data_IF_441153755933
#
_entry.id   IF_441153755933
#
_cell.length_a   1.000
_cell.length_b   1.000
_cell.length_c   1.000
_cell.angle_alpha   90.00
_cell.angle_beta   90.00
_cell.angle_gamma   90.00
#
_symmetry.space_group_name_H-M   'P 1'
#
loop_
_entity.id
_entity.type
_entity.pdbx_description
1 polymer ?
#
# COMPACT_ATOMS: atom_id res chain seq x y z
N UNK A 1 -31.13 8.30 -4.61
CA UNK A 1 -30.75 9.27 -5.95
C UNK A 1 -29.35 8.47 -6.54
N UNK A 2 -28.29 8.20 -5.30
CA UNK A 2 -27.18 8.38 -5.66
C UNK A 2 -26.38 6.93 -6.34
N UNK A 3 -27.64 5.75 -6.20
CA UNK A 3 -27.35 4.88 -6.71
C UNK A 3 -27.31 4.38 -8.53
N UNK A 4 -27.93 5.79 -8.78
CA UNK A 4 -27.86 5.71 -10.34
C UNK A 4 -26.85 6.40 -11.18
N UNK A 5 -26.47 7.11 -10.70
CA UNK A 5 -24.97 7.99 -11.08
C UNK A 5 -24.02 6.84 -11.26
N UNK A 6 -23.69 6.42 -10.35
CA UNK A 6 -22.38 5.45 -9.69
C UNK A 6 -22.37 4.10 -10.69
N UNK A 7 -23.84 3.82 -11.17
CA UNK A 7 -23.63 2.35 -11.85
C UNK A 7 -23.63 3.01 -13.17
N UNK A 8 -24.37 4.40 -13.65
CA UNK A 8 -23.52 4.95 -15.14
C UNK A 8 -22.34 5.33 -15.37
N UNK A 9 -21.53 5.81 -14.33
CA UNK A 9 -20.25 6.07 -14.38
C UNK A 9 -19.00 4.36 -14.33
N UNK A 10 -19.33 4.06 -14.20
CA UNK A 10 -18.86 2.10 -14.39
C UNK A 10 -18.95 1.39 -15.42
N UNK A 11 -20.65 1.76 -15.76
CA UNK A 11 -21.06 1.69 -17.59
C UNK A 11 -20.29 2.14 -18.29
N UNK A 12 -19.99 3.57 -18.92
CA UNK A 12 -20.08 4.16 -19.55
C UNK A 12 -18.33 4.31 -19.70
N UNK A 13 -17.43 4.10 -18.36
CA UNK A 13 -15.88 3.87 -18.88
C UNK A 13 -15.84 2.13 -19.07
N UNK A 14 -16.62 1.18 -18.95
CA UNK A 14 -16.87 0.11 -19.58
C UNK A 14 -17.13 0.02 -21.13
N UNK A 15 -17.94 0.89 -21.46
CA UNK A 15 -18.54 0.60 -22.61
C UNK A 15 -17.36 1.31 -23.50
N UNK A 16 -16.58 2.41 -23.15
CA UNK A 16 -15.32 2.82 -23.89
C UNK A 16 -13.97 1.73 -23.77
N UNK A 17 -14.09 1.16 -23.55
CA UNK A 17 -13.10 0.04 -23.44
C UNK A 17 -11.60 0.15 -22.50
N UNK A 18 -11.84 1.19 -21.11
CA UNK A 18 -11.44 1.51 -20.45
C UNK A 18 -11.68 1.38 -19.21
N UNK A 19 -10.74 0.90 -18.39
CA UNK A 19 -11.25 0.45 -16.91
C UNK A 19 -11.57 1.84 -16.13
N UNK A 20 -12.22 1.86 -14.80
CA UNK A 20 -12.28 3.02 -14.33
C UNK A 20 -11.22 2.54 -13.26
N UNK A 21 -10.57 3.56 -13.46
CA UNK A 21 -8.99 3.24 -12.84
C UNK A 21 -8.83 3.53 -11.12
N UNK A 22 -8.11 2.66 -10.15
CA UNK A 22 -7.97 3.49 -8.73
C UNK A 22 -6.56 3.01 -8.09
N UNK A 23 -6.21 3.57 -7.52
CA UNK A 23 -5.04 3.99 -6.59
C UNK A 23 -5.01 3.76 -4.93
N UNK A 24 -4.44 3.19 -4.64
CA UNK A 24 -4.17 2.65 -3.11
C UNK A 24 -3.21 3.67 -2.33
N UNK A 25 -3.68 4.32 -1.53
CA UNK A 25 -3.01 5.79 -0.94
C UNK A 25 -2.36 5.23 0.72
N UNK A 26 -1.29 4.99 1.13
CA UNK A 26 -0.64 4.34 2.44
C UNK A 26 -0.13 6.19 2.61
N UNK A 27 -0.39 6.35 3.68
CA UNK A 27 0.34 7.66 4.41
C UNK A 27 0.43 7.61 6.37
N UNK A 28 1.57 7.07 6.65
CA UNK A 28 1.78 6.51 7.64
C UNK A 28 1.14 5.44 8.10
N UNK A 29 1.00 4.13 7.23
CA UNK A 29 0.76 2.80 7.26
C UNK A 29 2.55 2.90 8.11
N UNK A 30 2.78 1.92 9.02
CA UNK A 30 3.89 1.95 10.13
C UNK A 30 4.48 0.22 9.51
N UNK A 31 3.32 -0.68 9.22
CA UNK A 31 3.96 -2.08 9.66
C UNK A 31 4.26 -2.69 8.28
N UNK A 32 5.68 -3.00 7.67
CA UNK A 32 5.93 -3.62 7.03
C UNK A 32 5.30 -4.86 5.82
N UNK A 33 4.87 -5.98 6.78
CA UNK A 33 4.15 -6.77 6.71
C UNK A 33 2.27 -6.22 6.07
N UNK A 34 2.00 -5.07 6.36
CA UNK A 34 0.42 -4.64 6.21
C UNK A 34 0.87 -4.35 4.67
N UNK A 35 1.83 -3.12 4.10
CA UNK A 35 2.22 -2.87 3.69
C UNK A 35 2.73 -3.46 2.30
N UNK A 36 3.36 -4.79 2.11
CA UNK A 36 3.27 -6.14 1.25
C UNK A 36 2.03 -6.60 0.85
N UNK A 37 0.89 -6.75 2.27
CA UNK A 37 -0.13 -7.59 1.98
C UNK A 37 -1.43 -6.79 1.15
N UNK A 38 -1.28 -5.35 1.67
CA UNK A 38 -1.76 -4.30 0.83
C UNK A 38 -1.59 -4.11 -0.65
N UNK A 39 -0.32 -4.31 -0.91
CA UNK A 39 0.58 -4.17 -2.12
C UNK A 39 0.02 -5.16 -3.45
N UNK A 40 -0.06 -6.48 -2.31
CA UNK A 40 -0.55 -7.69 -3.22
C UNK A 40 -1.60 -7.72 -3.62
N UNK A 41 -2.95 -7.54 -2.50
CA UNK A 41 -3.98 -6.92 -2.70
C UNK A 41 -4.16 -5.91 -4.34
N UNK A 42 -3.93 -4.96 -3.96
CA UNK A 42 -3.43 -3.84 -4.92
C UNK A 42 -3.48 -5.11 -6.55
N UNK A 43 -1.70 -5.56 -6.65
CA UNK A 43 -2.09 -6.09 -7.58
C UNK A 43 -2.99 -7.61 -8.29
N UNK A 44 -3.69 -8.20 -6.94
CA UNK A 44 -4.62 -8.84 -7.40
C UNK A 44 -6.08 -8.33 -7.95
N UNK A 45 -6.16 -7.04 -7.03
CA UNK A 45 -7.64 -6.24 -7.67
C UNK A 45 -7.25 -5.09 -8.89
N UNK A 46 -6.21 -5.37 -9.57
CA UNK A 46 -6.36 -4.33 -10.55
C UNK A 46 -5.85 -2.77 -10.16
N UNK A 47 -5.67 -2.19 -9.21
CA UNK A 47 -5.09 -1.01 -8.52
C UNK A 47 -4.14 -0.39 -9.77
N UNK A 48 -3.89 0.67 -9.92
CA UNK A 48 -2.57 1.15 -10.83
C UNK A 48 -1.76 1.21 -10.43
N UNK A 49 -1.65 2.04 -9.33
CA UNK A 49 -0.64 2.12 -8.21
C UNK A 49 -0.69 1.96 -6.86
N UNK A 50 0.36 1.61 -6.02
CA UNK A 50 0.42 1.83 -4.53
C UNK A 50 0.81 3.42 -4.73
N UNK A 51 0.23 4.41 -3.89
CA UNK A 51 0.64 5.79 -3.68
C UNK A 51 1.59 5.68 -2.24
N UNK A 52 2.48 6.58 -1.83
CA UNK A 52 2.89 6.42 -0.34
C UNK A 52 3.48 7.58 -0.65
N UNK A 53 2.99 8.79 0.65
CA UNK A 53 3.06 9.65 1.16
C UNK A 53 4.29 9.59 2.12
N UNK A 54 5.15 10.75 1.91
CA UNK A 54 6.53 10.65 3.31
C UNK A 54 7.43 10.60 3.30
N UNK A 55 8.65 10.41 4.33
CA UNK A 55 9.98 10.00 3.95
C UNK A 55 9.98 8.59 4.26
N UNK A 56 10.85 7.70 3.54
CA UNK A 56 11.37 6.53 3.74
C UNK A 56 10.87 5.48 3.06
N UNK A 57 11.90 4.17 3.05
CA UNK A 57 11.24 2.70 2.29
C UNK A 57 10.36 2.19 2.42
N UNK A 58 9.10 1.65 1.19
CA UNK A 58 8.05 0.99 0.94
C UNK A 58 8.58 -0.34 1.67
N UNK A 59 8.72 -0.56 2.82
CA UNK A 59 9.30 -2.29 2.72
C UNK A 59 8.08 -3.23 2.32
N UNK A 60 8.71 -3.62 0.80
CA UNK A 60 7.86 -4.83 0.00
C UNK A 60 7.83 -6.28 1.12
N UNK A 61 7.58 -6.49 2.08
CA UNK A 61 8.00 -7.52 2.76
C UNK A 61 6.62 -8.05 3.21
N UNK A 62 5.90 -9.15 2.84
CA UNK A 62 4.86 -9.57 2.49
C UNK A 62 4.31 -9.60 0.84
N UNK A 63 4.80 -8.83 -0.18
CA UNK A 63 4.59 -9.03 -1.66
C UNK A 63 4.64 -10.03 -2.06
N UNK A 64 5.03 -10.83 -1.66
CA UNK A 64 5.84 -12.20 -2.00
C UNK A 64 5.99 -11.77 -4.03
N UNK A 65 6.34 -11.22 -4.26
CA UNK A 65 7.12 -10.70 -5.56
C UNK A 65 6.29 -10.12 -6.18
N UNK A 66 5.18 -9.39 -6.01
CA UNK A 66 3.99 -8.83 -6.36
C UNK A 66 4.62 -7.22 -6.65
N UNK A 67 5.59 -6.98 -6.34
CA UNK A 67 6.19 -5.28 -6.42
C UNK A 67 6.76 -5.51 -7.57
N UNK A 68 6.58 -6.22 -8.27
CA UNK A 68 7.51 -5.82 -9.89
C UNK A 68 5.96 -5.54 -10.77
N UNK A 69 4.97 -6.07 -10.20
CA UNK A 69 3.59 -5.80 -11.04
C UNK A 69 2.90 -4.54 -10.72
N UNK A 70 2.85 -3.54 -9.80
CA UNK A 70 2.53 -3.16 -8.93
C UNK A 70 3.50 -1.40 -8.95
N UNK A 71 3.10 -0.70 -9.85
CA UNK A 71 3.56 0.71 -9.65
C UNK A 71 4.04 0.98 -8.27
N UNK A 72 4.85 2.07 -7.81
CA UNK A 72 4.94 2.51 -6.88
C UNK A 72 5.37 4.10 -6.78
N UNK A 73 4.25 4.94 -6.54
CA UNK A 73 4.13 6.34 -6.76
C UNK A 73 4.38 7.11 -5.27
N UNK A 74 5.46 7.99 -5.19
CA UNK A 74 5.88 8.46 -4.19
C UNK A 74 5.50 9.87 -4.02
N UNK A 75 5.24 10.57 -3.06
CA UNK A 75 5.15 11.94 -2.64
C UNK A 75 5.64 12.56 -1.52
N UNK A 76 6.13 13.35 -1.71
CA UNK A 76 6.65 13.84 -0.13
C UNK A 76 5.87 14.33 0.65
N UNK A 77 4.84 14.77 0.35
CA UNK A 77 3.85 15.33 1.57
C UNK A 77 1.95 14.85 1.21
N UNK A 78 1.26 15.40 1.83
CA UNK A 78 0.02 14.88 1.64
C UNK A 78 -0.46 15.82 0.50
N UNK A 79 -0.38 16.64 0.57
CA UNK A 79 -0.76 17.88 0.26
C UNK A 79 -0.74 17.73 -1.65
N UNK A 80 0.70 17.77 -1.86
CA UNK A 80 1.30 17.35 -3.36
C UNK A 80 0.17 16.11 -3.58
N UNK A 81 -0.29 14.99 -3.22
CA UNK A 81 0.15 13.58 -3.40
C UNK A 81 -2.01 13.92 -4.07
N UNK A 82 -2.52 14.86 -3.32
CA UNK A 82 -3.89 15.28 -3.18
C UNK A 82 -4.08 16.12 -4.96
N UNK A 83 -3.50 17.07 -4.74
CA UNK A 83 -3.41 17.91 -5.98
C UNK A 83 -3.77 17.38 -7.34
N UNK A 84 -2.04 16.33 -6.54
CA UNK A 84 -2.06 15.22 -8.38
C UNK A 84 -3.30 14.55 -8.57
N UNK A 85 -4.02 14.02 -7.83
CA UNK A 85 -5.08 13.35 -7.95
C UNK A 85 -6.72 13.69 -8.25
N UNK A 86 -6.63 14.88 -7.59
CA UNK A 86 -7.98 15.85 -7.75
C UNK A 86 -7.52 16.93 -9.41
N UNK A 87 -6.09 16.88 -9.58
CA UNK A 87 -5.85 17.35 -11.37
C UNK A 87 -6.15 16.37 -12.30
N UNK A 88 -6.33 14.43 -12.01
CA UNK A 88 -6.51 13.15 -12.67
C UNK A 88 -8.33 13.39 -12.42
N UNK A 89 -8.81 14.26 -11.99
CA UNK A 89 -10.28 14.13 -11.65
C UNK A 89 -10.79 12.48 -10.68
N UNK A 90 -9.87 12.38 -10.17
CA UNK A 90 -9.75 11.11 -9.22
C UNK A 90 -10.73 11.79 -8.30
N UNK A 91 -11.16 11.33 -7.41
CA UNK A 91 -12.05 11.28 -5.69
C UNK A 91 -11.09 10.61 -4.66
N UNK A 92 -11.11 11.26 -3.53
CA UNK A 92 -10.00 10.85 -2.66
C UNK A 92 -11.17 10.14 -1.64
N UNK A 93 -11.17 8.79 -1.41
CA UNK A 93 -11.98 7.99 -0.58
C UNK A 93 -11.43 7.38 0.65
N UNK A 94 -11.59 8.29 2.17
CA UNK A 94 -11.04 7.57 3.23
C UNK A 94 -11.61 6.40 3.57
N UNK A 95 -10.79 4.66 3.78
CA UNK A 95 -11.24 3.70 4.35
C UNK A 95 -11.10 4.03 6.31
N UNK A 96 -12.68 4.48 6.67
CA UNK A 96 -12.32 4.69 8.19
C UNK A 96 -13.78 4.27 8.48
N UNK A 97 -14.12 4.33 10.02
CA UNK A 97 -15.13 4.19 10.59
C UNK A 97 -15.70 5.66 11.09
N UNK A 98 -16.30 6.44 10.32
CA UNK A 98 -16.64 7.56 10.57
C UNK A 98 -18.14 8.12 10.61
N UNK A 99 -18.80 8.78 11.43
CA UNK A 99 -20.31 8.75 11.14
C UNK A 99 -21.09 9.35 10.07
N UNK A 100 -20.41 9.95 9.11
CA UNK A 100 -20.61 9.86 7.67
C UNK A 100 -20.33 9.23 6.75
N UNK A 101 -19.48 7.94 6.81
CA UNK A 101 -19.01 6.94 6.06
C UNK A 101 -20.41 6.67 5.45
N UNK A 102 -19.91 6.35 4.01
CA UNK A 102 -21.10 5.47 3.44
C UNK A 102 -20.44 3.59 3.30
N UNK A 103 -21.50 2.53 3.53
CA UNK A 103 -21.06 0.97 3.56
C UNK A 103 -20.68 0.98 1.91
N UNK A 104 -19.04 0.13 2.06
CA UNK A 104 -19.29 -0.50 0.56
C UNK A 104 -19.85 -1.84 0.41
N UNK A 105 -20.54 -2.06 1.20
CA UNK A 105 -22.03 -2.73 0.84
C UNK A 105 -22.73 -2.23 -0.40
N UNK A 106 -23.13 -0.68 -0.58
CA UNK A 106 -24.13 -0.04 -1.28
C UNK A 106 -23.41 0.51 -2.28
N UNK A 107 -22.31 0.25 -2.45
CA UNK A 107 -20.96 0.48 -3.82
C UNK A 107 -21.21 2.14 -3.91
N UNK A 108 -20.31 2.92 -2.48
CA UNK A 108 -20.30 4.59 -2.96
C UNK A 108 -19.31 4.96 -4.00
N UNK A 109 -18.94 4.07 -5.09
CA UNK A 109 -18.18 4.35 -5.44
C UNK A 109 -18.47 5.58 -7.06
N UNK A 110 -17.66 6.32 -7.45
CA UNK A 110 -17.91 7.42 -8.48
C UNK A 110 -16.93 7.66 -9.67
N UNK A 111 -16.35 7.02 -10.50
CA UNK A 111 -15.35 7.57 -11.19
C UNK A 111 -14.14 7.22 -10.78
N UNK A 112 -12.97 7.40 -11.29
CA UNK A 112 -11.57 7.50 -10.94
C UNK A 112 -11.57 7.47 -9.28
N UNK A 113 -11.04 6.80 -8.09
CA UNK A 113 -11.19 6.89 -6.85
C UNK A 113 -9.69 6.43 -6.02
N UNK A 114 -8.77 7.05 -5.50
CA UNK A 114 -8.24 6.79 -4.15
C UNK A 114 -8.55 6.63 -2.58
N UNK A 115 -8.35 5.31 -3.03
CA UNK A 115 -8.43 5.07 -1.45
C UNK A 115 -7.70 5.14 -0.32
N UNK A 116 -7.75 5.93 0.45
CA UNK A 116 -6.72 6.30 1.18
C UNK A 116 -6.67 5.70 2.42
N UNK A 117 -6.10 4.71 2.94
CA UNK A 117 -5.67 3.56 3.90
C UNK A 117 -5.17 4.54 5.36
N UNK A 118 -6.26 4.23 6.62
CA UNK A 118 -5.39 4.64 7.98
C UNK A 118 -4.57 3.73 8.21
N UNK A 119 -3.70 4.12 9.56
CA UNK A 119 -2.33 3.57 10.47
C UNK A 119 -3.77 2.90 11.08
N UNK A 120 -2.68 1.53 11.68
CA UNK A 120 -3.01 0.36 12.04
C UNK A 120 -3.79 0.66 13.75
N UNK A 121 -3.37 1.95 14.12
CA UNK A 121 -3.36 2.34 15.70
C UNK A 121 -4.52 3.26 16.36
N UNK A 122 -4.50 4.17 14.83
CA UNK A 122 -4.95 5.36 15.09
C UNK A 122 -6.27 5.82 14.07
N UNK A 123 -6.08 5.10 12.99
CA UNK A 123 -6.78 5.29 11.70
C UNK A 123 -6.14 6.11 11.04
N UNK A 124 -6.87 6.88 10.23
CA UNK A 124 -6.71 8.61 9.62
C UNK A 124 -6.71 9.51 10.78
N UNK A 125 -5.57 10.64 10.69
CA UNK A 125 -5.56 11.88 11.45
C UNK A 125 -6.54 13.05 10.85
N UNK A 126 -6.65 13.77 11.56
CA UNK A 126 -7.36 14.63 11.08
C UNK A 126 -7.34 15.23 9.61
N UNK A 127 -6.34 15.49 9.82
CA UNK A 127 -5.28 16.02 8.51
C UNK A 127 -5.27 15.49 7.63
N UNK A 128 -5.75 13.71 7.12
CA UNK A 128 -6.48 12.93 6.53
C UNK A 128 -7.80 12.94 5.99
N UNK A 129 -7.86 13.08 7.34
CA UNK A 129 -9.83 13.02 7.34
C UNK A 129 -10.25 14.51 6.19
N UNK A 130 -9.68 15.77 6.75
CA UNK A 130 -9.80 16.95 5.92
C UNK A 130 -9.52 17.29 4.61
N UNK A 131 -8.90 15.97 3.85
CA UNK A 131 -8.77 16.35 2.63
C UNK A 131 -9.06 14.86 1.90
N UNK A 132 -10.05 14.06 2.60
CA UNK A 132 -10.43 13.36 2.22
C UNK A 132 -12.21 13.59 1.70
N UNK A 133 -12.64 13.50 0.10
CA UNK A 133 -14.03 13.91 -0.79
C UNK A 133 -15.17 12.96 -0.20
N UNK A 134 -14.66 11.87 0.76
CA UNK A 134 -15.78 11.05 1.23
C UNK A 134 -15.03 9.86 2.48
N UNK A 135 -15.88 9.25 3.00
CA UNK A 135 -15.52 8.09 3.55
C UNK A 135 -16.40 7.18 3.16
N UNK A 136 -15.44 5.90 3.26
CA UNK A 136 -16.27 4.22 3.03
C UNK A 136 -15.92 3.59 4.46
N UNK A 137 -16.89 2.91 4.66
CA UNK A 137 -16.44 1.71 5.40
C UNK A 137 -17.09 0.26 5.58
N UNK A 138 -16.26 -1.05 6.38
CA UNK A 138 -16.70 -1.82 6.25
C UNK A 138 -17.99 -2.38 6.79
N UNK A 139 -19.42 -3.09 6.59
CA UNK A 139 -20.06 -3.08 7.55
C UNK A 139 -19.75 -4.65 8.70
N UNK A 140 -19.83 -4.46 9.69
CA UNK A 140 -19.50 -5.38 10.90
C UNK A 140 -20.87 -5.95 10.97
N UNK A 141 -21.24 -7.39 11.22
CA UNK A 141 -22.21 -7.77 12.06
C UNK A 141 -21.94 -8.68 12.84
N UNK A 142 -20.84 -8.32 13.99
CA UNK A 142 -20.28 -9.15 14.97
C UNK A 142 -19.66 -8.04 15.63
N UNK A 143 -20.43 -8.43 17.37
CA UNK A 143 -19.95 -7.48 18.40
C UNK A 143 -18.20 -7.67 18.99
N UNK A 144 -17.68 -8.07 18.68
CA UNK A 144 -16.28 -9.33 19.47
C UNK A 144 -14.65 -8.11 18.49
N UNK A 145 -15.18 -6.54 17.86
CA UNK A 145 -14.20 -6.38 17.88
C UNK A 145 -14.46 -4.89 17.09
N UNK A 146 -13.67 -3.70 17.18
CA UNK A 146 -13.78 -2.44 16.99
C UNK A 146 -13.66 -2.48 15.30
N UNK A 147 -12.09 -3.06 15.06
CA UNK A 147 -12.00 -2.94 13.41
C UNK A 147 -11.26 -4.01 12.96
N UNK A 148 -10.58 -4.34 11.89
CA UNK A 148 -10.71 -4.95 10.93
C UNK A 148 -9.19 -4.59 10.93
N UNK A 149 -8.00 -5.57 10.68
CA UNK A 149 -6.43 -5.11 10.40
C UNK A 149 -6.82 -4.59 9.19
N UNK A 150 -5.83 -3.02 8.78
CA UNK A 150 -5.96 -2.04 7.41
C UNK A 150 -5.32 -3.06 6.21
N UNK A 151 -4.76 -4.37 6.11
CA UNK A 151 -4.90 -4.85 5.34
C UNK A 151 -5.78 -5.62 4.65
N UNK A 152 -6.51 -6.38 5.40
CA UNK A 152 -7.95 -6.83 5.27
C UNK A 152 -8.91 -6.13 4.89
N UNK A 153 -8.69 -4.91 5.76
CA UNK A 153 -9.65 -3.85 4.98
C UNK A 153 -9.35 -3.27 3.90
N UNK A 154 -8.12 -3.39 3.45
CA UNK A 154 -7.75 -2.70 1.85
C UNK A 154 -8.40 -3.48 1.02
N UNK A 155 -8.17 -5.21 1.29
CA UNK A 155 -8.49 -6.07 0.14
C UNK A 155 -9.92 -6.67 0.31
N UNK A 156 -10.66 -6.21 1.29
CA UNK A 156 -11.86 -5.81 0.80
C UNK A 156 -12.52 -4.90 0.25
N UNK A 157 -11.99 -3.55 0.74
CA UNK A 157 -12.56 -2.22 -0.17
C UNK A 157 -12.59 -2.55 -1.76
N UNK A 158 -10.52 -2.40 -1.83
CA UNK A 158 -10.38 -3.07 -3.63
C UNK A 158 -10.95 -3.81 -4.25
N UNK A 159 -11.51 -4.65 -3.57
CA UNK A 159 -12.32 -5.92 -3.91
C UNK A 159 -13.97 -5.54 -4.91
N UNK A 160 -14.15 -4.73 -3.83
CA UNK A 160 -15.40 -3.91 -3.70
C UNK A 160 -15.68 -3.09 -4.74
N UNK A 161 -14.43 -2.46 -5.02
CA UNK A 161 -14.59 -1.61 -5.99
C UNK A 161 -13.94 -2.01 -7.62
N UNK A 162 -13.21 -3.28 -7.25
CA UNK A 162 -13.40 -3.90 -8.29
C UNK A 162 -14.66 -4.45 -9.15
N UNK A 163 -15.70 -4.94 -8.01
CA UNK A 163 -16.50 -5.28 -8.42
C UNK A 163 -17.91 -4.58 -8.83
N UNK A 164 -17.74 -3.28 -8.46
CA UNK A 164 -18.76 -2.41 -8.71
C UNK A 164 -18.21 -1.84 -10.15
N UNK A 165 -16.68 -1.56 -10.30
CA UNK A 165 -16.06 -0.98 -11.72
C UNK A 165 -16.39 -1.98 -12.78
N UNK A 166 -16.50 -3.17 -12.45
CA UNK A 166 -17.03 -4.42 -13.28
C UNK A 166 -15.65 -5.02 -13.84
N UNK A 167 -14.47 -5.04 -13.26
CA UNK A 167 -13.50 -5.57 -13.98
C UNK A 167 -13.48 -6.64 -14.31
N UNK A 168 -12.56 -7.40 -15.31
CA UNK A 168 -12.64 -8.62 -15.57
C UNK A 168 -11.90 -9.34 -14.96
N UNK A 169 -12.05 -10.92 -14.30
CA UNK A 169 -11.53 -11.12 -14.23
C UNK A 169 -10.24 -11.94 -14.96
N UNK A 170 -9.04 -12.38 -14.43
CA UNK A 170 -7.58 -12.60 -15.30
C UNK A 170 -8.23 -14.26 -15.22
N UNK A 171 -7.42 -14.44 -16.42
CA UNK A 171 -7.52 -16.24 -17.00
C UNK A 171 -6.27 -17.04 -15.88
N UNK A 172 -7.12 -17.89 -15.66
CA UNK A 172 -6.54 -19.55 -14.94
C UNK A 172 -5.89 -19.94 -16.41
N UNK A 173 -4.40 -20.99 -15.18
CA UNK A 173 -4.00 -21.78 -16.06
C UNK A 173 -5.18 -22.86 -16.60
N UNK A 174 -5.20 -22.97 -17.87
CA UNK A 174 -5.86 -24.54 -18.40
C UNK A 174 -5.42 -25.60 -17.60
N UNK A 175 -6.05 -26.00 -16.64
CA UNK A 175 -6.28 -27.71 -16.22
C UNK A 175 -5.36 -27.46 -14.72
N UNK A 176 -5.14 -25.83 -14.26
CA UNK A 176 -4.57 -25.97 -13.02
C UNK A 176 -5.79 -24.66 -12.12
N UNK A 177 -5.51 -25.20 -10.44
CA UNK A 177 -6.11 -24.15 -9.80
C UNK A 177 -5.68 -22.59 -9.41
N UNK A 178 -4.85 -22.52 -10.11
CA UNK A 178 -4.25 -20.99 -10.10
C UNK A 178 -4.60 -19.60 -11.36
N UNK A 179 -4.91 -18.14 -11.12
CA UNK A 179 -3.96 -17.41 -11.77
C UNK A 179 -3.13 -17.66 -12.71
N UNK A 180 -3.30 -17.25 -14.01
CA UNK A 180 -1.74 -17.00 -15.03
C UNK A 180 -1.21 -15.73 -14.26
N UNK A 181 0.11 -15.84 -14.00
CA UNK A 181 0.90 -14.76 -13.68
C UNK A 181 1.64 -14.68 -14.62
N UNK A 182 1.77 -13.06 -15.15
CA UNK A 182 2.62 -12.55 -16.37
C UNK A 182 4.48 -12.64 -15.67
N UNK A 183 5.23 -12.79 -16.50
CA UNK A 183 6.57 -12.55 -15.78
C UNK A 183 6.81 -11.24 -15.37
N UNK A 184 7.08 -10.62 -14.63
CA UNK A 184 7.47 -9.12 -14.09
C UNK A 184 8.92 -8.77 -14.50
N UNK A 185 8.72 -8.12 -14.68
CA UNK A 185 10.77 -7.37 -15.36
C UNK A 185 11.28 -7.81 -14.05
N UNK A 186 12.64 -8.53 -15.02
CA UNK A 186 13.84 -9.00 -14.29
C UNK A 186 14.33 -8.62 -13.40
N UNK A 187 14.49 -8.77 -11.91
CA UNK A 187 15.24 -7.82 -10.85
C UNK A 187 16.53 -7.80 -11.45
N UNK A 188 17.22 -8.63 -11.87
CA UNK A 188 18.78 -8.02 -12.18
C UNK A 188 18.59 -7.49 -13.30
N UNK A 189 18.30 -6.98 -14.49
CA UNK A 189 18.28 -6.65 -15.16
C UNK A 189 17.16 -5.06 -15.28
N UNK A 190 16.24 -5.21 -14.71
CA UNK A 190 15.59 -3.91 -14.89
C UNK A 190 16.00 -2.70 -14.11
N UNK A 191 16.23 -1.65 -14.49
CA UNK A 191 16.67 -0.02 -14.17
C UNK A 191 15.84 0.01 -12.31
N UNK A 192 16.57 0.45 -11.35
CA UNK A 192 16.51 0.70 -10.25
C UNK A 192 15.89 2.32 -10.44
N UNK A 193 15.02 2.26 -9.35
CA UNK A 193 14.73 4.14 -9.42
C UNK A 193 16.06 4.32 -7.87
N UNK A 194 15.60 5.38 -8.36
CA UNK A 194 16.58 6.15 -7.32
C UNK A 194 16.47 6.08 -5.90
N UNK A 195 14.90 6.16 -5.38
CA UNK A 195 14.78 5.57 -4.24
C UNK A 195 15.05 4.11 -3.94
N UNK A 196 15.31 3.44 -4.76
CA UNK A 196 15.60 1.66 -4.58
C UNK A 196 17.39 2.20 -4.58
N UNK A 197 17.85 2.74 -4.88
CA UNK A 197 19.32 3.15 -5.30
C UNK A 197 20.01 3.63 -3.56
N UNK A 198 19.20 4.31 -3.15
CA UNK A 198 19.16 5.14 -2.44
C UNK A 198 18.99 4.35 -0.81
N UNK A 199 18.21 3.39 -0.84
CA UNK A 199 17.75 2.88 0.49
C UNK A 199 18.76 1.32 0.58
N UNK A 200 19.72 0.98 -1.02
CA UNK A 200 20.49 0.22 -0.48
C UNK A 200 21.95 0.92 -0.20
N UNK A 201 22.13 1.97 -0.54
CA UNK A 201 23.02 3.13 0.35
C UNK A 201 22.98 2.85 1.46
N UNK A 202 21.72 3.23 1.98
CA UNK A 202 21.53 3.40 3.33
C UNK A 202 21.63 2.29 4.84
N UNK A 203 21.24 1.11 3.80
CA UNK A 203 21.42 -0.22 3.89
C UNK A 203 22.23 -0.60 4.11
N UNK A 204 23.52 -0.42 3.68
CA UNK A 204 24.79 -0.88 3.05
C UNK A 204 25.19 0.12 4.37
N UNK A 205 25.37 1.59 4.41
CA UNK A 205 26.13 2.17 5.55
C UNK A 205 25.48 2.01 7.06
N UNK A 206 24.32 1.34 7.16
CA UNK A 206 23.58 0.85 8.18
C UNK A 206 24.56 -0.65 8.71
N UNK A 207 24.60 -0.91 8.37
CA UNK A 207 25.21 -2.89 7.65
C UNK A 207 26.82 -2.28 8.16
N UNK A 208 27.25 -1.41 7.84
CA UNK A 208 28.99 -1.32 7.78
C UNK A 208 29.22 -0.46 9.26
N UNK A 209 28.16 0.47 9.69
CA UNK A 209 28.07 1.00 10.92
C UNK A 209 27.86 0.05 12.19
N UNK A 210 27.33 -0.74 11.92
CA UNK A 210 27.13 -1.99 13.07
C UNK A 210 27.73 -3.20 12.56
N UNK A 211 28.62 -3.08 11.72
CA UNK A 211 30.26 -3.82 11.69
C UNK A 211 31.26 -3.49 12.69
N UNK A 212 31.04 -1.97 12.55
CA UNK A 212 32.39 -0.94 12.74
C UNK A 212 32.07 -1.30 14.43
N UNK A 213 31.02 -0.94 15.03
CA UNK A 213 30.63 -1.07 16.46
C UNK A 213 30.57 -2.54 16.79
N UNK A 214 30.18 -3.63 16.18
CA UNK A 214 30.29 -4.97 16.45
C UNK A 214 32.05 -5.14 16.80
N UNK A 215 32.92 -4.72 15.35
CA UNK A 215 34.25 -4.58 15.84
C UNK A 215 35.12 -4.00 16.98
N UNK A 216 33.92 -2.61 17.05
CA UNK A 216 34.70 -1.90 18.14
C UNK A 216 34.63 -2.89 19.86
N UNK A 217 33.67 -3.15 20.04
CA UNK A 217 33.55 -3.72 21.06
C UNK A 217 34.26 -5.56 21.37
N UNK A 218 34.40 -6.06 20.09
CA UNK A 218 35.30 -7.17 20.05
C UNK A 218 36.46 -6.43 20.38
N UNK A 219 37.04 -5.62 20.33
CA UNK A 219 38.34 -4.93 20.86
C UNK A 219 38.65 -4.65 21.95
N UNK A 220 37.58 -4.03 23.05
CA UNK A 220 37.61 -3.60 24.04
C UNK A 220 37.98 -4.79 25.14
N UNK A 221 36.96 -6.32 24.80
CA UNK A 221 37.44 -6.97 25.56
C UNK A 221 38.98 -8.08 25.32
N UNK A 222 39.34 -8.17 24.38
CA UNK A 222 40.50 -9.09 23.86
C UNK A 222 41.94 -8.10 25.10
N UNK A 223 41.84 -6.76 24.85
CA UNK A 223 42.72 -5.99 25.97
C UNK A 223 42.45 -6.13 27.24
N UNK A 224 41.82 -6.29 27.88
CA UNK A 224 41.45 -6.99 29.46
C UNK A 224 42.17 -7.97 29.53
N UNK A 225 41.97 -9.29 28.92
CA UNK A 225 43.05 -10.71 29.40
C UNK A 225 43.98 -9.71 28.89
N UNK A 226 45.02 -9.40 28.46
CA UNK A 226 46.50 -8.91 28.56
C UNK A 226 46.92 -8.34 29.45
N UNK A 227 46.25 -7.46 30.06
CA UNK A 227 46.87 -7.19 31.26
C UNK A 227 46.48 -7.57 32.58
N UNK A 228 46.51 -8.77 32.86
CA UNK A 228 46.49 -9.77 33.99
C UNK A 228 47.28 -10.91 34.36
N UNK A 229 47.98 -11.17 33.26
CA UNK A 229 49.24 -12.37 33.22
C UNK A 229 50.32 -11.42 33.39
N UNK A 230 50.85 -10.22 33.69
CA UNK A 230 51.98 -9.60 33.82
C UNK A 230 52.56 -9.08 35.10
N UNK A 231 51.54 -9.82 36.27
CA UNK A 231 52.09 -9.65 37.44
C UNK A 231 51.70 -11.21 38.59
N UNK A 232 52.40 -12.23 37.71
CA UNK A 232 52.75 -13.24 38.46
C UNK A 232 54.30 -13.23 39.15
#
# INVERSE_FOLDING_TARGET
>A
MAASSSAESAAAAAAGGERVPFWVLLNGVSKAKNVGNIMRSACAFGAKALVVVGKGHVATFGSKGTNKHVEVIRFEALEAAIEHFHALGARILGVEITSDALSVADEPFDGPTVLMMGNEGHGLTDKQKAVCDGFVYIPHFGNGTASLNVSVAAGVVMHRFASWARYTEHKREEGADKFLVEKGPDPATRPRTEAELALREERRARREAKAAEAAAQGSSSSSSSAAAEATA
#
